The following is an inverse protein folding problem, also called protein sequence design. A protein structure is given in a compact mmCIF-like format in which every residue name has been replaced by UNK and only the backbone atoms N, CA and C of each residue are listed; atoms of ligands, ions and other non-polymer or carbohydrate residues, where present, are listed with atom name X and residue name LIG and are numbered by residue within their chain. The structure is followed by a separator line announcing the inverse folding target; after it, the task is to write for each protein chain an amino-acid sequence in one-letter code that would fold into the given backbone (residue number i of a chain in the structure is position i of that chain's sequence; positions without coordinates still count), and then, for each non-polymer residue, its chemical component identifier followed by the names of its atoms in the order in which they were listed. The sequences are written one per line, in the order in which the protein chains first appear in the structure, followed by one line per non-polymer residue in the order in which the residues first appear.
data_IF_316056003040
#
_entry.id   IF_316056003040
#
_cell.length_a   1.000
_cell.length_b   1.000
_cell.length_c   1.000
_cell.angle_alpha   90.00
_cell.angle_beta   90.00
_cell.angle_gamma   90.00
#
_symmetry.space_group_name_H-M   'P 1'
#
loop_
_entity.id
_entity.type
_entity.pdbx_description
1 polymer ?
#
# COMPACT_ATOMS: atom_id res chain seq x y z
N UNK A 1 10.50 -30.84 47.57
CA UNK A 1 9.87 -29.30 47.09
C UNK A 1 10.29 -28.43 47.39
N UNK A 2 11.41 -28.28 45.89
CA UNK A 2 11.68 -26.70 45.32
C UNK A 2 11.60 -27.00 44.09
N UNK A 3 11.38 -27.72 43.36
CA UNK A 3 11.55 -27.20 42.11
C UNK A 3 10.28 -26.30 41.05
N UNK A 4 8.65 -26.20 41.66
CA UNK A 4 7.83 -25.44 41.40
C UNK A 4 8.37 -23.68 41.70
N UNK A 5 8.86 -23.81 43.11
CA UNK A 5 9.06 -21.90 42.82
C UNK A 5 10.15 -21.36 41.95
N UNK A 6 11.03 -21.85 41.51
CA UNK A 6 12.21 -21.67 40.37
C UNK A 6 11.25 -21.35 39.38
N UNK A 7 10.34 -21.95 39.19
CA UNK A 7 9.59 -21.92 37.55
C UNK A 7 8.74 -20.58 37.40
N UNK A 8 8.28 -20.28 38.59
CA UNK A 8 7.09 -19.36 39.08
C UNK A 8 8.53 -17.86 39.09
N UNK A 9 9.69 -18.06 39.60
CA UNK A 9 10.74 -16.82 39.34
C UNK A 9 10.94 -16.50 38.04
N UNK A 10 10.83 -17.74 37.35
CA UNK A 10 11.50 -17.82 35.94
C UNK A 10 10.16 -16.96 35.07
N UNK A 11 9.31 -16.97 35.03
CA UNK A 11 7.86 -16.60 34.21
C UNK A 11 7.62 -14.62 35.09
N UNK A 12 8.40 -14.84 35.88
CA UNK A 12 8.42 -12.90 36.49
C UNK A 12 9.53 -11.71 35.81
N UNK A 13 10.33 -12.60 35.33
CA UNK A 13 11.65 -11.82 34.76
C UNK A 13 11.21 -11.77 32.67
N UNK A 14 10.23 -11.77 32.84
CA UNK A 14 10.12 -10.38 31.23
C UNK A 14 10.35 -9.66 31.72
N UNK A 15 11.33 -8.79 31.64
CA UNK A 15 11.54 -7.30 31.69
C UNK A 15 10.62 -6.34 31.16
N UNK A 16 9.53 -5.86 31.73
CA UNK A 16 8.77 -5.24 31.70
C UNK A 16 9.15 -3.80 31.38
N UNK A 17 9.94 -3.97 30.65
CA UNK A 17 10.68 -2.75 30.12
C UNK A 17 9.61 -1.82 29.15
N UNK A 18 9.04 -1.03 30.05
CA UNK A 18 8.00 0.17 29.67
C UNK A 18 8.66 0.97 27.87
N UNK A 19 7.91 0.92 26.85
CA UNK A 19 8.47 1.65 26.01
C UNK A 19 8.31 3.00 26.46
N UNK A 20 9.76 3.77 26.06
CA UNK A 20 9.88 4.66 26.93
C UNK A 20 9.29 5.85 25.41
N UNK A 21 9.17 5.57 23.60
CA UNK A 21 8.53 6.22 22.93
C UNK A 21 8.11 5.35 21.87
N UNK A 22 6.84 5.78 21.38
CA UNK A 22 6.58 5.10 20.41
C UNK A 22 6.33 5.80 19.24
N UNK A 23 6.09 5.50 17.29
CA UNK A 23 6.08 5.84 16.70
C UNK A 23 4.46 6.41 16.62
N UNK A 24 3.96 7.55 15.86
CA UNK A 24 2.72 8.28 15.47
C UNK A 24 2.89 8.45 14.46
N UNK A 25 2.16 8.33 13.56
CA UNK A 25 2.01 8.26 11.96
C UNK A 25 1.43 9.76 11.66
N UNK A 26 -0.07 9.66 12.57
CA UNK A 26 -1.01 10.91 12.01
C UNK A 26 -1.05 11.51 13.21
N UNK A 27 -0.14 12.84 13.40
CA UNK A 27 -0.01 13.91 14.81
C UNK A 27 -1.13 15.53 14.16
N UNK A 28 -2.39 15.82 14.99
CA UNK A 28 -2.70 16.85 14.97
C UNK A 28 -1.88 17.87 15.48
N UNK A 29 -1.51 18.99 15.20
CA UNK A 29 -0.70 20.41 16.31
C UNK A 29 -1.33 20.71 17.21
N UNK A 30 -2.36 20.38 17.54
CA UNK A 30 -3.64 20.34 18.75
C UNK A 30 -3.29 19.71 20.00
N UNK A 31 -2.80 18.34 19.10
CA UNK A 31 -2.47 17.23 20.15
C UNK A 31 -1.16 16.73 21.23
N UNK A 32 -1.61 17.31 22.42
CA UNK A 32 -0.71 17.39 23.33
C UNK A 32 0.27 15.99 23.49
N UNK A 33 -0.04 14.67 22.85
CA UNK A 33 0.53 13.55 22.69
C UNK A 33 1.28 13.38 21.56
N UNK A 34 1.47 14.60 20.91
CA UNK A 34 2.34 14.57 19.59
C UNK A 34 3.84 14.92 19.99
N UNK A 35 4.64 14.52 19.92
CA UNK A 35 6.02 14.97 20.16
C UNK A 35 7.40 14.61 18.61
N UNK A 36 8.60 15.11 17.96
CA UNK A 36 9.03 14.36 17.78
C UNK A 36 9.90 13.61 18.29
N UNK A 37 10.13 12.56 17.70
CA UNK A 37 11.02 11.62 18.08
C UNK A 37 12.33 11.69 18.71
N UNK A 38 12.70 11.47 20.05
CA UNK A 38 14.37 11.94 20.42
C UNK A 38 14.63 10.43 20.41
N UNK A 39 16.50 10.82 20.64
CA UNK A 39 17.34 9.44 19.94
C UNK A 39 16.92 8.23 19.22
N UNK A 40 16.41 8.62 18.07
CA UNK A 40 15.90 7.56 17.08
C UNK A 40 17.52 7.06 16.14
N UNK A 41 17.56 5.91 16.56
CA UNK A 41 18.72 5.10 15.64
C UNK A 41 18.63 5.17 13.99
N UNK A 42 19.89 5.57 13.93
CA UNK A 42 20.42 5.65 12.14
C UNK A 42 19.09 4.71 11.54
N UNK A 43 19.33 3.42 11.88
CA UNK A 43 18.83 2.28 11.41
C UNK A 43 17.24 2.30 11.03
N UNK A 44 16.75 2.79 12.33
CA UNK A 44 15.21 2.82 12.74
C UNK A 44 14.64 4.29 11.85
N UNK A 45 15.16 5.63 11.41
CA UNK A 45 15.29 6.28 10.68
C UNK A 45 15.25 6.05 9.38
N UNK A 46 16.04 4.94 9.07
CA UNK A 46 16.16 4.79 7.33
C UNK A 46 15.07 3.67 7.19
N UNK A 47 14.79 2.81 8.40
CA UNK A 47 13.40 2.11 7.67
C UNK A 47 12.29 2.55 7.67
N UNK A 48 12.25 4.04 8.89
CA UNK A 48 10.93 4.82 8.77
C UNK A 48 11.18 5.84 7.51
N UNK A 49 12.06 6.20 6.91
CA UNK A 49 12.24 6.56 5.47
C UNK A 49 11.83 5.70 3.99
N UNK A 50 12.24 4.67 4.12
CA UNK A 50 11.64 3.58 3.12
C UNK A 50 9.90 3.32 3.53
N UNK A 51 9.12 3.14 4.88
CA UNK A 51 8.00 2.95 4.68
C UNK A 51 7.47 4.18 4.60
N UNK A 52 7.87 5.49 4.74
CA UNK A 52 6.79 6.88 4.16
C UNK A 52 7.59 6.79 2.37
N UNK A 53 8.34 6.45 2.37
CA UNK A 53 8.88 6.10 0.76
C UNK A 53 8.06 5.68 0.22
N UNK A 54 7.58 4.63 0.77
CA UNK A 54 6.25 3.41 -0.08
C UNK A 54 4.59 3.95 0.12
N UNK A 55 4.75 4.69 1.17
CA UNK A 55 3.50 5.14 1.09
C UNK A 55 3.18 6.79 0.02
N UNK A 56 4.36 7.32 -0.11
CA UNK A 56 4.30 8.55 -1.27
C UNK A 56 4.19 7.49 -2.50
N UNK A 57 4.77 7.12 -2.92
CA UNK A 57 4.99 6.08 -3.90
C UNK A 57 3.10 5.31 -4.42
N UNK A 58 2.33 5.61 -3.51
CA UNK A 58 0.83 5.34 -3.72
C UNK A 58 -0.22 6.57 -4.03
N UNK A 59 0.66 7.41 -3.70
CA UNK A 59 -0.17 9.23 -4.10
C UNK A 59 -0.38 9.81 -4.99
N UNK A 60 0.32 8.92 -6.39
CA UNK A 60 0.33 9.40 -7.66
C UNK A 60 -0.70 10.66 -7.98
N UNK A 61 0.42 11.94 -8.05
CA UNK A 61 0.35 13.29 -8.73
C UNK A 61 -0.96 13.63 -7.45
N UNK A 62 -1.35 13.64 -6.27
CA UNK A 62 -2.25 14.72 -5.23
C UNK A 62 -0.93 15.28 -4.68
N UNK A 63 -0.45 16.40 -5.50
CA UNK A 63 0.44 17.67 -4.69
C UNK A 63 -0.06 17.68 -3.40
N UNK A 64 -0.94 17.96 -3.12
CA UNK A 64 -1.33 18.73 -1.92
C UNK A 64 -1.28 17.69 -0.52
N UNK A 65 -1.96 16.13 -1.06
CA UNK A 65 -1.86 14.86 0.02
C UNK A 65 -0.42 14.43 0.38
N UNK A 66 0.59 14.95 -0.40
CA UNK A 66 1.91 14.68 -0.27
C UNK A 66 2.91 15.29 0.72
N UNK A 67 2.24 16.32 1.26
CA UNK A 67 3.45 17.60 1.86
C UNK A 67 3.62 16.77 3.08
N UNK A 68 2.71 16.97 4.09
CA UNK A 68 2.76 16.12 4.89
C UNK A 68 3.52 15.04 5.22
N UNK A 69 3.24 13.84 4.27
CA UNK A 69 4.16 12.67 4.48
C UNK A 69 5.42 13.25 4.07
N UNK A 70 5.83 13.78 3.26
CA UNK A 70 7.05 14.83 3.15
C UNK A 70 7.90 15.23 4.36
N UNK A 71 7.08 15.93 4.85
CA UNK A 71 7.94 16.42 6.50
C UNK A 71 8.07 15.31 7.31
N UNK A 72 7.36 14.68 7.75
CA UNK A 72 7.58 13.68 8.38
C UNK A 72 8.51 12.86 8.59
N UNK A 73 8.91 12.45 6.91
CA UNK A 73 10.16 11.79 6.40
C UNK A 73 11.28 11.87 7.51
N UNK A 74 11.56 13.11 7.77
CA UNK A 74 12.82 13.17 8.12
C UNK A 74 12.44 13.85 9.35
N UNK A 75 11.59 14.07 9.96
CA UNK A 75 11.23 13.96 11.76
C UNK A 75 9.94 13.64 11.77
N UNK A 76 10.26 12.19 11.93
CA UNK A 76 9.28 11.74 12.59
C UNK A 76 8.65 11.81 13.92
N UNK A 77 7.13 11.95 14.16
CA UNK A 77 6.47 12.19 15.72
C UNK A 77 6.02 10.45 16.17
N UNK A 78 6.38 10.92 17.57
CA UNK A 78 6.27 10.03 18.64
C UNK A 78 5.23 10.53 19.72
N UNK A 79 4.83 9.46 20.22
CA UNK A 79 3.94 9.55 21.46
C UNK A 79 4.87 9.09 22.97
N UNK A 80 4.91 9.75 24.28
CA UNK A 80 4.93 8.80 25.36
C UNK A 80 4.24 7.90 25.85
N UNK A 81 3.73 6.48 26.23
CA UNK A 81 2.83 5.98 26.16
C UNK A 81 2.66 6.18 27.82
N UNK A 82 1.60 5.80 28.22
CA UNK A 82 1.03 6.21 29.79
C UNK A 82 1.13 4.79 30.14
N UNK A 83 1.07 5.11 31.73
CA UNK A 83 1.28 3.79 32.79
C UNK A 83 -0.09 2.68 31.74
N UNK A 84 0.42 1.86 31.66
CA UNK A 84 -0.33 0.73 30.99
C UNK A 84 -0.92 0.89 29.24
N UNK A 85 -0.16 1.75 28.70
CA UNK A 85 -0.35 1.79 27.01
C UNK A 85 1.07 1.25 26.33
N UNK A 86 0.88 0.74 25.47
CA UNK A 86 1.66 0.13 24.66
C UNK A 86 1.62 0.54 23.38
N UNK A 87 2.95 0.49 22.43
CA UNK A 87 3.23 0.59 21.00
C UNK A 87 2.09 -0.03 20.10
N UNK A 88 1.66 0.60 19.50
CA UNK A 88 0.39 -0.60 17.94
C UNK A 88 0.96 0.08 16.47
N UNK A 89 0.65 -1.36 15.86
CA UNK A 89 0.91 -0.70 14.45
C UNK A 89 -0.13 -1.31 14.20
N UNK A 90 -0.98 -0.60 13.40
CA UNK A 90 -2.32 -1.55 12.30
C UNK A 90 -2.47 -1.04 10.96
N UNK A 91 -2.65 -1.96 10.14
CA UNK A 91 -2.87 -2.06 8.66
C UNK A 91 -4.07 -1.37 8.32
N UNK A 92 -4.58 -0.11 7.91
CA UNK A 92 -5.84 0.48 7.66
C UNK A 92 -5.50 0.43 6.01
N UNK A 93 -6.70 -0.55 5.59
CA UNK A 93 -7.30 -0.57 4.45
C UNK A 93 -8.28 0.55 4.07
N UNK A 94 -7.94 1.82 3.37
CA UNK A 94 -9.25 2.27 3.19
C UNK A 94 -9.05 2.96 1.26
N UNK A 95 -10.26 2.01 1.12
CA UNK A 95 -10.55 1.95 -0.81
C UNK A 95 -10.60 3.24 -0.92
N UNK A 96 -11.04 4.65 -0.49
CA UNK A 96 -11.94 5.76 -0.56
C UNK A 96 -10.89 7.02 -0.73
N UNK A 97 -9.76 6.50 0.10
CA UNK A 97 -8.84 7.70 0.19
C UNK A 97 -7.40 7.35 0.02
N UNK A 98 -6.49 7.98 -0.97
CA UNK A 98 -5.32 7.68 -0.93
C UNK A 98 -4.88 7.89 0.59
N UNK A 99 -3.90 7.38 1.24
CA UNK A 99 -2.87 6.04 0.81
C UNK A 99 -3.92 5.11 1.01
N UNK A 100 -4.51 4.20 -0.24
CA UNK A 100 -5.15 3.16 0.34
C UNK A 100 -4.84 2.11 0.82
N UNK A 101 -3.62 1.94 1.48
CA UNK A 101 -3.17 1.11 2.93
C UNK A 101 -2.51 1.67 3.52
N UNK A 102 -1.89 1.92 4.80
CA UNK A 102 -1.16 2.33 5.84
C UNK A 102 -1.38 1.57 7.04
N UNK A 103 -0.05 1.57 7.55
CA UNK A 103 0.40 1.15 8.95
C UNK A 103 -0.19 2.42 9.80
N UNK A 104 -1.55 2.53 10.68
CA UNK A 104 -1.68 3.51 11.89
C UNK A 104 -0.67 3.29 13.04
N UNK A 105 -0.03 3.97 13.49
CA UNK A 105 1.11 3.80 14.44
C UNK A 105 0.85 4.48 15.63
N UNK A 106 0.85 4.16 16.66
CA UNK A 106 0.57 5.43 17.88
C UNK A 106 0.78 4.45 19.48
N UNK A 107 0.80 4.95 20.22
CA UNK A 107 0.56 4.69 21.74
C UNK A 107 -1.24 4.52 21.75
N UNK A 108 -1.32 3.07 22.95
CA UNK A 108 -2.63 2.70 23.07
C UNK A 108 -2.72 2.26 24.06
N UNK A 109 -3.58 3.17 24.90
CA UNK A 109 -3.90 2.36 26.57
C UNK A 109 -5.04 1.01 26.70
N UNK A 110 -4.37 0.38 28.11
CA UNK A 110 -5.33 -0.59 28.21
C UNK A 110 -6.68 -0.35 28.47
N UNK A 111 -7.11 1.07 28.70
CA UNK A 111 -8.60 1.49 28.94
C UNK A 111 -9.34 0.80 28.63
N UNK A 112 -9.67 0.53 26.76
CA UNK A 112 -10.79 -0.17 26.51
C UNK A 112 -11.20 -1.91 26.22
N UNK A 113 -12.19 -2.06 27.22
CA UNK A 113 -12.44 -3.60 26.85
C UNK A 113 -11.68 -4.14 25.91
N UNK A 114 -11.94 -3.47 24.52
CA UNK A 114 -11.80 -3.76 23.09
C UNK A 114 -9.67 -3.37 23.03
N UNK A 115 -9.07 -3.20 23.48
CA UNK A 115 -7.84 -3.03 23.62
C UNK A 115 -6.97 -4.68 23.38
N UNK A 116 -7.67 -5.12 24.33
CA UNK A 116 -7.51 -6.63 24.31
C UNK A 116 -7.57 -7.41 23.03
N UNK A 117 -8.75 -7.60 22.45
CA UNK A 117 -8.87 -8.29 20.87
C UNK A 117 -7.97 -7.11 20.29
N UNK A 118 -7.49 -6.24 19.78
CA UNK A 118 -6.92 -5.93 18.98
C UNK A 118 -6.10 -6.01 19.12
N UNK A 119 -4.99 -6.22 19.76
CA UNK A 119 -3.68 -7.20 19.78
C UNK A 119 -3.72 -8.50 19.69
N UNK A 120 -4.77 -9.10 18.92
CA UNK A 120 -4.63 -10.45 18.64
C UNK A 120 -4.33 -10.97 17.77
N UNK A 121 -4.13 -12.24 17.23
CA UNK A 121 -3.52 -13.00 16.18
C UNK A 121 -4.96 -12.30 14.95
N UNK A 122 -4.22 -11.53 13.84
CA UNK A 122 -5.06 -11.09 12.58
C UNK A 122 -5.62 -9.33 13.02
N UNK A 123 -5.22 -8.77 14.01
CA UNK A 123 -5.90 -7.47 14.58
C UNK A 123 -4.47 -6.30 14.53
N UNK A 124 -4.76 -5.70 15.75
CA UNK A 124 -2.92 -4.79 15.46
C UNK A 124 -1.89 -5.66 16.03
N UNK A 125 -0.35 -5.50 15.65
CA UNK A 125 0.45 -5.53 16.38
C UNK A 125 0.93 -4.81 17.49
N UNK A 126 1.31 -5.54 18.83
CA UNK A 126 1.22 -4.85 19.57
C UNK A 126 2.36 -4.87 20.58
N UNK A 127 3.10 -4.02 21.09
CA UNK A 127 4.77 -4.70 21.46
C UNK A 127 5.16 -3.41 23.05
N UNK A 128 5.98 -3.99 23.96
CA UNK A 128 6.31 -3.32 24.57
C UNK A 128 7.31 -2.81 24.83
N UNK A 129 8.41 -2.62 23.66
CA UNK A 129 9.86 -1.60 23.66
C UNK A 129 9.79 -0.37 22.60
N UNK A 130 10.82 0.32 23.10
CA UNK A 130 10.51 1.67 22.51
C UNK A 130 10.80 1.28 20.97
N UNK A 131 10.21 2.36 20.10
CA UNK A 131 10.00 2.20 18.62
C UNK A 131 9.68 0.81 18.05
N UNK A 132 9.31 -0.23 18.99
CA UNK A 132 9.14 -1.40 18.43
C UNK A 132 7.88 -1.43 17.72
N UNK A 133 6.98 -0.43 17.49
CA UNK A 133 5.77 -0.57 16.20
C UNK A 133 6.11 0.03 14.85
N UNK A 134 7.47 0.35 15.05
CA UNK A 134 8.06 0.38 13.19
C UNK A 134 7.78 -0.87 12.13
N UNK A 135 7.40 -0.54 11.09
CA UNK A 135 7.07 -1.54 10.01
C UNK A 135 7.80 -2.24 9.90
N UNK A 136 7.81 -3.70 9.84
CA UNK A 136 9.33 -4.46 9.37
C UNK A 136 9.00 -4.51 8.02
N UNK A 137 10.00 -5.32 7.05
CA UNK A 137 10.25 -4.72 5.50
C UNK A 137 9.51 -5.63 4.50
N UNK A 138 9.10 -6.87 5.56
CA UNK A 138 7.47 -7.87 4.97
C UNK A 138 6.28 -6.92 5.08
N UNK A 139 5.92 -6.25 6.06
CA UNK A 139 4.92 -5.03 6.25
C UNK A 139 4.64 -4.43 5.59
N UNK A 140 6.17 -3.81 5.05
CA UNK A 140 6.36 -2.26 4.15
C UNK A 140 5.96 -2.39 2.68
N UNK A 141 6.17 -3.70 2.19
CA UNK A 141 5.68 -4.83 0.92
C UNK A 141 4.87 -4.38 0.87
N UNK A 142 3.82 -5.06 1.66
CA UNK A 142 2.22 -5.14 1.44
C UNK A 142 1.65 -3.85 1.01
N UNK A 143 2.48 -2.77 1.56
CA UNK A 143 1.96 -1.69 0.81
C UNK A 143 1.86 -0.79 -0.40
N UNK A 144 2.96 -2.09 -0.99
CA UNK A 144 3.24 -1.64 -2.78
C UNK A 144 2.28 -2.76 -3.39
N UNK A 145 1.12 -1.89 -3.68
CA UNK A 145 0.12 -1.88 -4.56
C UNK A 145 0.63 -2.27 -5.66
N UNK A 146 0.97 -3.76 -5.87
CA UNK A 146 1.53 -4.15 -7.74
C UNK A 146 0.30 -4.07 -8.01
N UNK A 147 0.55 -2.14 -9.01
CA UNK A 147 0.09 -2.16 -10.09
C UNK A 147 -0.12 -3.99 -10.78
N UNK A 148 -1.49 -3.75 -11.27
CA UNK A 148 -1.40 -4.93 -12.19
C UNK A 148 -1.00 -4.25 -13.63
N UNK A 149 0.18 -4.63 -13.69
CA UNK A 149 0.99 -3.88 -15.50
C UNK A 149 -0.18 -4.19 -16.53
N UNK A 150 -0.60 -2.42 -16.89
CA UNK A 150 -1.27 -2.52 -17.79
C UNK A 150 -1.25 -3.71 -19.22
N UNK A 151 -1.19 -4.67 -18.86
CA UNK A 151 -1.29 -6.32 -19.97
C UNK A 151 -2.52 -6.01 -20.56
N UNK A 152 -3.55 -4.99 -20.32
CA UNK A 152 -4.72 -4.75 -21.36
C UNK A 152 -4.28 -4.33 -22.19
N UNK A 153 -3.14 -3.25 -22.76
CA UNK A 153 -2.83 -2.77 -23.90
C UNK A 153 -1.87 -3.74 -24.45
N UNK A 154 -0.94 -4.72 -24.07
CA UNK A 154 -0.63 -5.42 -25.02
C UNK A 154 -1.85 -6.43 -25.60
N UNK A 155 -2.74 -6.65 -24.81
CA UNK A 155 -3.62 -7.71 -25.07
C UNK A 155 -5.11 -6.99 -26.13
N UNK A 156 -4.84 -6.17 -26.23
CA UNK A 156 -6.16 -5.25 -27.26
C UNK A 156 -5.08 -4.99 -28.00
N UNK A 157 -3.87 -4.43 -28.71
CA UNK A 157 -3.48 -4.18 -29.58
C UNK A 157 -3.64 -5.26 -30.62
N UNK A 158 -2.83 -6.41 -30.75
CA UNK A 158 -2.74 -7.66 -31.54
C UNK A 158 -4.31 -7.87 -32.35
N UNK A 159 -4.96 -7.57 -31.09
CA UNK A 159 -6.67 -7.96 -31.50
C UNK A 159 -6.98 -6.75 -32.32
N UNK A 160 -6.59 -5.45 -32.41
CA UNK A 160 -7.19 -4.48 -32.77
C UNK A 160 -6.29 -4.62 -34.12
N UNK A 161 -5.25 -4.84 -34.75
CA UNK A 161 -4.72 -5.37 -35.64
C UNK A 161 -5.00 -6.28 -36.29
N UNK A 162 -5.54 -7.57 -35.75
CA UNK A 162 -5.71 -8.52 -36.59
C UNK A 162 -7.49 -7.78 -36.90
N UNK A 163 -8.22 -7.46 -36.43
CA UNK A 163 -9.60 -6.62 -37.16
C UNK A 163 -9.05 -5.75 -38.44
N UNK A 164 -8.22 -4.91 -37.99
CA UNK A 164 -7.81 -3.57 -38.88
C UNK A 164 -7.43 -4.63 -40.45
N UNK A 165 -6.70 -5.60 -40.38
CA UNK A 165 -6.34 -6.72 -41.46
C UNK A 165 -7.26 -7.64 -42.09
N UNK A 166 -8.24 -7.28 -41.06
CA UNK A 166 -9.60 -8.04 -41.71
C UNK A 166 -10.56 -6.78 -42.82
N UNK A 167 -10.12 -6.19 -42.34
CA UNK A 167 -11.01 -5.24 -43.05
C UNK A 167 -10.49 -4.81 -44.23
N UNK A 168 -9.12 -4.54 -43.99
CA UNK A 168 -8.35 -4.31 -45.38
C UNK A 168 -8.20 -5.29 -45.80
N UNK A 169 -8.20 -6.42 -45.96
CA UNK A 169 -8.08 -7.66 -46.83
C UNK A 169 -10.02 -7.92 -47.35
N UNK A 170 -10.47 -7.77 -46.28
CA UNK A 170 -12.41 -7.58 -46.67
C UNK A 170 -12.41 -6.19 -47.93
N UNK A 171 -11.99 -5.23 -47.43
CA UNK A 171 -12.42 -4.07 -48.79
C UNK A 171 -11.05 -4.27 -50.12
N UNK A 172 -10.12 -5.20 -50.12
CA UNK A 172 -9.32 -5.66 -51.30
C UNK A 172 -10.22 -6.51 -51.81
N UNK A 173 -10.54 -7.70 -51.19
CA UNK A 173 -11.73 -8.74 -51.88
C UNK A 173 -13.00 -7.75 -52.56
N UNK A 174 -13.56 -7.00 -51.99
CA UNK A 174 -14.88 -6.20 -52.23
C UNK A 174 -14.26 -5.44 -53.39
N UNK A 175 -13.12 -4.75 -53.30
CA UNK A 175 -12.90 -3.86 -54.42
C UNK A 175 -12.23 -4.07 -55.61
N UNK A 176 -12.03 -5.49 -55.43
CA UNK A 176 -11.48 -6.54 -56.53
C UNK A 176 -12.74 -7.24 -57.53
N UNK A 177 -13.69 -7.81 -56.41
CA UNK A 177 -14.70 -8.05 -57.00
C UNK A 177 -15.43 -7.29 -57.91
N UNK A 178 -15.88 -5.93 -57.16
CA UNK A 178 -16.45 -4.81 -58.01
C UNK A 178 -15.90 -4.45 -59.33
N UNK A 179 -14.53 -4.70 -59.47
CA UNK A 179 -13.70 -4.47 -60.27
C UNK A 179 -13.99 -4.92 -61.69
N UNK A 180 -13.85 -6.43 -61.36
CA UNK A 180 -14.25 -7.40 -61.80
C UNK A 180 -15.76 -7.86 -62.51
N UNK A 181 -16.52 -7.26 -61.70
CA UNK A 181 -18.08 -7.51 -62.21
C UNK A 181 -18.45 -5.97 -63.08
N UNK A 182 -17.67 -4.82 -62.93
CA UNK A 182 -17.94 -3.46 -63.81
C UNK A 182 -17.29 -4.20 -64.90
N UNK A 183 -15.69 -5.04 -65.23
CA UNK A 183 -15.37 -5.56 -66.24
C UNK A 183 -16.15 -5.97 -67.06
N UNK A 184 -16.79 -7.14 -66.48
CA UNK A 184 -17.80 -8.17 -67.26
C UNK A 184 -18.66 -7.66 -67.91
N UNK A 185 -19.59 -5.96 -67.31
CA UNK A 185 -20.75 -5.70 -67.93
C UNK A 185 -20.08 -4.83 -68.76
N UNK A 186 -19.24 -4.43 -69.46
CA UNK A 186 -18.35 -3.57 -70.22
C UNK A 186 -17.98 -4.62 -71.35
N UNK A 187 -18.27 -6.45 -71.55
CA UNK A 187 -17.94 -6.90 -72.21
C UNK A 187 -18.83 -8.05 -72.98
N UNK A 188 -20.19 -6.98 -72.72
CA UNK A 188 -21.53 -7.60 -73.42
C UNK A 188 -21.40 -6.85 -74.92
N UNK A 189 -20.68 -7.78 -75.84
CA UNK A 189 -21.03 -7.43 -77.50
C UNK A 189 -22.35 -6.74 -77.46
N UNK A 190 -22.60 -5.58 -78.05
CA UNK A 190 -23.60 -4.87 -78.39
C UNK A 190 -23.50 -5.59 -79.74
N UNK A 191 -24.71 -6.84 -79.83
CA UNK A 191 -24.95 -7.51 -81.06
C UNK A 191 -26.18 -6.61 -81.67
N UNK A 192 -25.56 -5.89 -82.71
CA UNK A 192 -26.50 -4.98 -83.52
C UNK A 192 -27.45 -5.84 -84.06
N UNK A 193 -28.64 -5.33 -83.98
CA UNK A 193 -30.02 -5.37 -85.17
C UNK A 193 -30.28 -4.26 -85.23
#
# INVERSE_FOLDING_TARGET
MFPVLLLVLLVALVPTVKPDQCLKLLCDPDQSDCQHCENLQPHHLNQWRRYIDALLQNFKDEEGNSIYYKQIREQPFCCKPKAGEFCSIKLINEPKLPPHRLYELGCRGQGDFWNSITCAPGGARCCNATFCNLPTDEEISKLIVEKPKDNTLIVILPILFVLTAFVLIGGWCFWRWRDRTDWRKCKLPVLLY
#
